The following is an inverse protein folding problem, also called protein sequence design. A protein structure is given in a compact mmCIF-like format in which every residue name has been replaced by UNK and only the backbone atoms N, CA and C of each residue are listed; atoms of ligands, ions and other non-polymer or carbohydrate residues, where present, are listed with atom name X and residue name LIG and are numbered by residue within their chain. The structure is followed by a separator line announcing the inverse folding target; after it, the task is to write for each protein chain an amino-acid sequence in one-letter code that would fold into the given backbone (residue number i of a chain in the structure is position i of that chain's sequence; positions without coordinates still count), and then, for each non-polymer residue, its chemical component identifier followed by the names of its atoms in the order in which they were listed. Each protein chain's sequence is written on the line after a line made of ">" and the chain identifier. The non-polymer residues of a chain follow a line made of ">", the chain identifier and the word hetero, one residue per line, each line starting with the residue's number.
data_IF_313349050657
#
_entry.id   IF_313349050657
#
_cell.length_a   1.000
_cell.length_b   1.000
_cell.length_c   1.000
_cell.angle_alpha   90.00
_cell.angle_beta   90.00
_cell.angle_gamma   90.00
#
_symmetry.space_group_name_H-M   'P 1'
#
loop_
_entity.id
_entity.type
_entity.pdbx_description
1 polymer ?
#
# COMPACT_ATOMS: atom_id res chain seq x y z
N UNK A 1 11.33 13.15 7.09
CA UNK A 1 10.13 12.09 7.04
C UNK A 1 10.80 11.23 8.10
N UNK A 2 9.73 10.78 8.84
CA UNK A 2 9.56 10.24 10.34
C UNK A 2 8.93 8.68 9.82
N UNK A 3 9.46 8.04 11.18
CA UNK A 3 9.65 6.48 10.70
C UNK A 3 7.97 5.72 10.43
N UNK A 4 7.34 6.61 11.18
CA UNK A 4 5.90 5.57 11.38
C UNK A 4 5.47 6.05 9.96
N UNK A 5 5.33 7.28 9.15
CA UNK A 5 5.33 8.11 7.92
C UNK A 5 5.71 6.86 6.74
N UNK A 6 6.89 6.56 6.87
CA UNK A 6 7.80 5.46 6.39
C UNK A 6 6.96 4.25 6.55
N UNK A 7 6.75 3.60 7.80
CA UNK A 7 6.10 2.40 7.88
C UNK A 7 5.15 2.26 7.38
N UNK A 8 4.45 3.43 7.30
CA UNK A 8 2.71 3.37 6.55
C UNK A 8 2.62 3.78 4.91
N UNK A 9 3.83 4.31 4.48
CA UNK A 9 3.94 4.16 2.89
C UNK A 9 4.53 2.45 2.28
N UNK A 10 5.49 2.05 3.29
CA UNK A 10 5.79 0.74 3.46
C UNK A 10 4.25 -0.24 3.03
N UNK A 11 3.74 -0.29 4.07
CA UNK A 11 2.21 -0.86 3.87
C UNK A 11 1.42 -0.76 3.24
N UNK A 12 1.49 0.57 2.51
CA UNK A 12 0.46 0.72 1.59
C UNK A 12 1.33 0.37 -0.55
N UNK A 13 2.08 0.12 0.08
CA UNK A 13 2.96 -0.54 -1.10
C UNK A 13 2.61 -1.79 -1.27
N UNK A 14 2.89 -2.11 0.26
CA UNK A 14 2.29 -4.38 -0.08
C UNK A 14 1.39 -4.42 -0.40
N UNK A 15 0.16 -3.78 0.26
CA UNK A 15 -1.26 -3.85 0.03
C UNK A 15 -1.62 -3.47 -1.66
N UNK A 16 -0.92 -2.25 -2.27
CA UNK A 16 -1.48 -2.12 -3.73
C UNK A 16 -0.29 -3.36 -4.29
N UNK A 17 1.14 -3.94 -4.05
CA UNK A 17 1.26 -5.03 -4.47
C UNK A 17 0.74 -6.40 -4.98
N UNK A 18 -0.17 -6.33 -3.53
CA UNK A 18 -0.68 -7.84 -3.50
C UNK A 18 -2.59 -7.59 -4.09
N UNK A 19 -2.45 -6.52 -4.54
CA UNK A 19 -4.38 -6.39 -4.89
C UNK A 19 -4.93 -7.26 -5.77
N UNK A 20 -3.49 -8.43 -6.62
CA UNK A 20 -3.65 -9.12 -7.79
C UNK A 20 -4.56 -10.20 -6.97
N UNK A 21 -4.47 -10.97 -6.13
CA UNK A 21 -4.88 -11.81 -4.78
C UNK A 21 -6.03 -11.39 -4.72
N UNK A 22 -7.01 -10.41 -4.68
CA UNK A 22 -7.75 -9.89 -3.67
C UNK A 22 -9.21 -9.76 -4.78
N UNK A 23 -9.19 -9.59 -6.09
CA UNK A 23 -10.21 -8.76 -7.11
C UNK A 23 -10.34 -8.92 -8.48
N UNK A 24 -11.49 -9.73 -8.33
CA UNK A 24 -12.18 -10.19 -9.97
C UNK A 24 -12.45 -8.86 -10.81
N UNK A 25 -13.30 -8.24 -10.31
CA UNK A 25 -13.91 -7.04 -10.16
C UNK A 25 -12.86 -5.74 -10.50
N UNK A 26 -12.06 -5.35 -10.22
CA UNK A 26 -11.11 -4.06 -10.58
C UNK A 26 -10.14 -4.60 -11.82
N UNK A 27 -10.24 -4.44 -12.89
CA UNK A 27 -9.22 -4.71 -13.79
C UNK A 27 -7.86 -4.54 -13.63
N UNK A 28 -6.48 -5.19 -14.09
CA UNK A 28 -5.33 -5.34 -13.83
C UNK A 28 -5.30 -4.42 -14.89
N UNK A 29 -4.23 -3.12 -15.09
CA UNK A 29 -4.27 -2.11 -16.20
C UNK A 29 -2.39 -2.10 -15.99
N UNK A 30 -2.36 -1.86 -17.35
CA UNK A 30 -0.64 -1.69 -17.40
C UNK A 30 -0.35 0.17 -17.60
N UNK A 31 0.69 0.33 -17.20
CA UNK A 31 1.10 2.09 -17.29
C UNK A 31 0.34 2.42 -18.76
N UNK A 32 0.60 2.34 -19.86
CA UNK A 32 0.12 3.46 -20.68
C UNK A 32 -1.43 3.13 -20.93
N UNK A 33 -2.39 2.03 -20.21
CA UNK A 33 -4.01 1.94 -20.15
C UNK A 33 -4.50 2.66 -18.79
N UNK A 34 -3.83 2.94 -18.22
CA UNK A 34 -3.98 3.43 -16.45
C UNK A 34 -4.44 4.76 -16.75
N UNK A 35 -5.91 4.51 -15.73
CA UNK A 35 -6.27 5.75 -15.42
C UNK A 35 -5.78 6.53 -14.91
N UNK A 36 -4.79 6.12 -14.02
CA UNK A 36 -3.83 6.50 -13.25
C UNK A 36 -2.90 7.10 -13.11
N UNK A 37 -2.15 8.94 -13.64
CA UNK A 37 -1.40 9.12 -14.18
C UNK A 37 0.26 9.48 -12.85
N UNK A 38 -0.54 8.61 -12.30
CA UNK A 38 0.75 8.77 -11.02
C UNK A 38 2.60 8.60 -11.66
N UNK A 39 2.60 7.82 -12.68
CA UNK A 39 3.98 7.80 -12.87
C UNK A 39 4.41 9.04 -13.68
N UNK A 40 3.40 10.00 -14.13
CA UNK A 40 3.66 11.38 -15.00
C UNK A 40 3.14 12.04 -13.63
N UNK A 41 3.23 12.03 -12.08
CA UNK A 41 2.48 12.87 -11.74
C UNK A 41 3.25 14.03 -11.79
N UNK A 42 2.50 15.53 -12.10
CA UNK A 42 3.16 16.50 -11.93
C UNK A 42 1.80 17.54 -11.62
N UNK A 43 2.34 18.48 -10.81
CA UNK A 43 1.09 19.96 -9.93
C UNK A 43 1.24 20.72 -11.01
N UNK A 44 0.51 21.50 -11.02
CA UNK A 44 0.13 23.01 -11.98
C UNK A 44 0.57 23.76 -10.63
N UNK A 45 1.67 24.57 -11.70
CA UNK A 45 2.89 25.50 -11.14
C UNK A 45 2.44 27.30 -10.49
N UNK A 46 0.99 27.16 -11.64
CA UNK A 46 0.31 28.08 -11.50
C UNK A 46 -0.72 28.09 -9.93
N UNK A 47 -1.41 27.05 -10.34
CA UNK A 47 -2.00 26.96 -8.99
C UNK A 47 -1.04 27.22 -7.78
N UNK A 48 0.08 26.45 -7.62
CA UNK A 48 1.11 26.45 -6.18
C UNK A 48 1.12 27.98 -5.80
N UNK A 49 1.00 29.08 -6.73
CA UNK A 49 1.46 30.53 -6.23
C UNK A 49 0.04 30.57 -5.80
N UNK A 50 -1.19 30.19 -5.53
CA UNK A 50 -2.29 30.87 -5.30
C UNK A 50 -2.32 30.27 -3.96
N UNK A 51 -2.71 28.88 -4.28
CA UNK A 51 -2.66 27.83 -2.53
C UNK A 51 -1.49 27.37 -1.93
N UNK A 52 -0.36 27.32 -2.29
CA UNK A 52 1.00 26.62 -1.85
C UNK A 52 1.28 25.38 -2.60
N UNK A 53 2.37 24.53 -2.14
CA UNK A 53 2.99 23.43 -2.93
C UNK A 53 1.68 22.43 -2.59
N UNK A 54 1.05 21.82 -1.25
CA UNK A 54 0.60 21.14 -1.12
C UNK A 54 -0.98 21.11 -0.87
N UNK A 55 -1.38 22.58 -1.41
CA UNK A 55 -2.39 23.24 -2.28
C UNK A 55 -2.54 21.96 -3.46
N UNK A 56 -1.41 22.76 -4.33
CA UNK A 56 -1.34 22.23 -5.09
C UNK A 56 -1.14 20.43 -6.13
N UNK A 57 -0.61 19.87 -5.17
CA UNK A 57 -0.91 18.63 -4.79
C UNK A 57 -1.59 18.12 -4.68
N UNK A 58 -2.53 18.61 -3.69
CA UNK A 58 -3.76 18.15 -3.10
C UNK A 58 -4.94 18.32 -4.34
N UNK A 59 -4.90 19.52 -4.91
CA UNK A 59 -6.05 19.07 -6.23
C UNK A 59 -5.45 18.32 -6.85
N UNK A 60 -4.45 17.52 -7.72
CA UNK A 60 -3.75 16.77 -8.80
C UNK A 60 -4.14 15.36 -8.07
N UNK A 61 -3.80 15.06 -6.62
CA UNK A 61 -4.87 14.02 -6.29
C UNK A 61 -6.14 13.97 -6.53
N UNK A 62 -6.59 14.82 -6.12
CA UNK A 62 -8.52 14.77 -6.20
C UNK A 62 -9.02 14.59 -7.63
N UNK A 63 -7.49 15.24 -8.74
CA UNK A 63 -8.40 14.86 -10.18
C UNK A 63 -8.00 13.25 -10.15
N UNK A 64 -6.93 12.88 -9.83
CA UNK A 64 -6.41 11.55 -10.38
C UNK A 64 -7.69 10.58 -9.51
N UNK A 65 -7.93 10.93 -8.37
CA UNK A 65 -8.55 9.60 -7.21
C UNK A 65 -9.97 9.73 -6.62
N UNK A 66 -10.24 11.00 -7.43
CA UNK A 66 -11.39 11.31 -7.38
C UNK A 66 -11.55 12.66 -6.34
N UNK A 67 -12.78 13.02 -5.86
CA UNK A 67 -12.89 14.17 -4.71
C UNK A 67 -13.39 13.13 -3.09
N UNK A 68 -12.77 13.58 -2.21
CA UNK A 68 -12.60 13.00 -0.84
C UNK A 68 -14.23 13.68 -0.53
N UNK A 69 -14.74 14.72 -0.70
CA UNK A 69 -16.00 14.97 -0.53
C UNK A 69 -17.52 14.36 -1.14
N UNK A 70 -16.74 13.44 -1.86
CA UNK A 70 -17.57 12.39 -2.53
C UNK A 70 -17.96 11.13 -1.92
N UNK A 71 -17.68 10.37 -1.04
CA UNK A 71 -17.32 9.82 -0.20
C UNK A 71 -16.06 9.12 -0.36
N UNK A 72 -15.85 7.63 0.54
CA UNK A 72 -14.37 7.04 0.22
C UNK A 72 -13.49 6.83 -1.51
N UNK A 73 -12.37 6.65 -1.25
CA UNK A 73 -12.03 7.20 -2.63
C UNK A 73 -12.27 5.01 -3.22
N UNK A 74 -12.47 5.18 -4.05
CA UNK A 74 -12.53 3.56 -4.46
C UNK A 74 -11.72 2.74 -5.75
N UNK A 75 -10.50 2.25 -5.53
CA UNK A 75 -9.74 2.11 -6.90
C UNK A 75 -10.83 1.58 -7.72
N UNK A 76 -10.17 2.13 -9.29
CA UNK A 76 -10.97 1.64 -10.08
C UNK A 76 -10.27 0.77 -11.00
N UNK A 77 -9.18 0.76 -10.85
CA UNK A 77 -8.04 0.02 -11.31
C UNK A 77 -6.66 -0.59 -10.67
N UNK A 78 -6.11 -1.74 -10.65
CA UNK A 78 -4.59 -2.48 -10.08
C UNK A 78 -3.88 -2.30 -11.30
N UNK A 79 -2.32 -2.68 -10.55
CA UNK A 79 -1.20 -2.44 -11.06
C UNK A 79 -0.84 -1.09 -10.92
N UNK A 80 0.31 -1.09 -12.30
CA UNK A 80 1.74 -0.21 -11.81
C UNK A 80 1.01 1.42 -11.87
N UNK A 81 0.13 1.71 -12.55
CA UNK A 81 -0.15 3.00 -12.15
C UNK A 81 -0.97 3.47 -11.14
N UNK A 82 -1.26 2.55 -10.53
CA UNK A 82 -2.06 2.76 -9.29
C UNK A 82 -0.78 3.12 -8.51
N UNK A 83 0.10 1.58 -8.56
CA UNK A 83 0.90 1.65 -7.34
C UNK A 83 1.96 3.02 -7.16
N UNK A 84 2.40 3.48 -8.44
CA UNK A 84 3.19 4.74 -8.45
C UNK A 84 2.90 5.77 -7.57
N UNK A 85 1.73 5.84 -7.25
CA UNK A 85 1.22 7.05 -5.62
C UNK A 85 1.98 6.54 -4.65
N UNK A 86 2.73 5.19 -4.43
CA UNK A 86 3.68 5.24 -3.51
C UNK A 86 4.48 6.75 -4.00
N UNK A 87 5.01 6.14 -4.43
CA UNK A 87 6.43 7.02 -5.51
C UNK A 87 6.31 8.60 -4.93
N UNK A 88 5.00 8.92 -5.28
CA UNK A 88 5.01 10.54 -5.41
C UNK A 88 4.18 11.00 -4.11
N UNK A 89 3.51 10.03 -3.12
CA UNK A 89 3.56 10.32 -1.86
C UNK A 89 4.62 10.48 -0.95
N UNK A 90 5.62 9.39 -1.17
CA UNK A 90 7.39 9.33 -0.73
C UNK A 90 7.93 11.19 -1.71
N UNK A 91 7.62 10.91 -2.15
CA UNK A 91 8.52 12.30 -2.79
C UNK A 91 8.34 13.74 -1.67
N UNK A 92 7.18 13.81 -2.05
CA UNK A 92 6.43 15.40 -1.43
C UNK A 92 5.84 14.96 0.12
N UNK A 93 6.09 13.46 0.64
CA UNK A 93 6.46 13.78 1.98
C UNK A 93 7.89 13.35 3.02
N UNK A 94 8.20 13.85 1.75
CA UNK A 94 9.93 13.95 1.70
C UNK A 94 10.34 15.77 1.99
N UNK A 95 9.49 16.38 1.22
CA UNK A 95 9.29 17.30 0.94
C UNK A 95 9.01 18.36 1.80
N UNK A 96 7.69 18.10 2.58
CA UNK A 96 6.80 18.56 3.36
C UNK A 96 6.08 17.61 4.49
N UNK A 97 7.15 17.51 5.12
CA UNK A 97 6.81 16.05 6.37
C UNK A 97 5.57 16.61 7.16
N UNK A 98 5.17 17.58 7.28
CA UNK A 98 4.04 17.88 8.29
C UNK A 98 2.77 18.23 7.47
N UNK A 99 2.78 17.71 6.06
CA UNK A 99 1.39 18.12 5.54
C UNK A 99 0.47 17.12 6.03
N UNK A 100 -0.43 17.73 6.70
CA UNK A 100 -1.97 17.42 6.94
C UNK A 100 -2.51 16.76 5.82
N UNK A 101 -2.56 17.14 4.70
CA UNK A 101 -3.43 16.77 3.03
C UNK A 101 -2.56 15.36 3.22
N UNK A 102 -1.48 15.83 2.93
CA UNK A 102 -0.96 14.30 2.11
C UNK A 102 -0.59 13.02 3.39
N UNK A 103 -0.11 13.26 4.41
CA UNK A 103 -0.88 11.82 5.35
C UNK A 103 -2.53 11.97 5.45
N UNK A 104 -2.85 12.84 5.50
CA UNK A 104 -4.60 11.91 5.02
C UNK A 104 -4.60 11.03 3.83
N UNK A 105 -4.26 11.52 2.66
CA UNK A 105 -3.69 10.83 1.75
C UNK A 105 -3.03 9.65 1.56
N UNK A 106 -2.31 9.43 2.64
CA UNK A 106 -1.61 7.75 2.74
C UNK A 106 -2.84 7.50 3.91
N UNK A 107 -2.98 7.62 4.58
CA UNK A 107 -4.23 6.94 5.87
C UNK A 107 -5.31 6.28 4.65
N UNK A 108 -5.91 7.42 3.79
CA UNK A 108 -7.37 7.10 3.22
C UNK A 108 -6.98 5.96 2.40
N UNK A 109 -5.70 5.55 1.80
CA UNK A 109 -5.27 5.06 0.71
C UNK A 109 -4.77 3.62 1.32
N UNK A 110 -4.22 3.79 2.84
CA UNK A 110 -4.28 2.43 3.18
C UNK A 110 -5.45 1.70 3.54
N UNK A 111 -6.07 2.25 3.82
CA UNK A 111 -7.53 2.16 4.75
C UNK A 111 -8.72 1.97 3.52
N UNK A 112 -8.58 2.45 2.43
CA UNK A 112 -9.25 1.78 1.23
C UNK A 112 -8.62 0.49 1.05
N UNK A 113 -7.26 -0.02 0.19
CA UNK A 113 -6.32 -0.86 0.24
C UNK A 113 -6.68 -1.74 1.08
N UNK A 114 -6.88 -1.63 2.83
CA UNK A 114 -6.91 -2.28 3.87
C UNK A 114 -8.91 -3.35 3.69
N UNK A 115 -9.47 -1.92 3.19
CA UNK A 115 -10.66 -2.29 3.10
C UNK A 115 -11.08 -3.54 1.96
N UNK A 116 -10.09 -3.30 0.67
CA UNK A 116 -10.42 -4.50 -0.57
C UNK A 116 -10.50 -5.87 -0.05
N UNK A 117 -9.00 -6.09 1.20
CA UNK A 117 -8.65 -7.55 1.33
C UNK A 117 -9.62 -7.69 2.32
N UNK A 118 -10.26 -7.19 3.72
CA UNK A 118 -11.22 -7.57 3.92
C UNK A 118 -12.43 -7.49 2.96
N UNK A 119 -13.28 -6.88 2.35
CA UNK A 119 -14.25 -7.67 1.43
C UNK A 119 -14.05 -8.67 1.00
N UNK A 120 -12.97 -9.00 0.13
CA UNK A 120 -12.96 -10.47 -0.72
C UNK A 120 -12.50 -11.35 0.62
N UNK A 121 -12.26 -10.77 1.90
CA UNK A 121 -12.28 -12.18 2.71
C UNK A 121 -11.02 -12.97 3.06
N UNK A 122 -9.82 -12.28 2.82
CA UNK A 122 -8.53 -12.44 1.86
C UNK A 122 -8.02 -12.07 3.17
N UNK A 123 -6.21 -13.07 3.62
CA UNK A 123 -5.15 -12.62 4.74
C UNK A 123 -4.93 -11.53 4.24
N UNK A 124 -4.82 -10.34 5.12
CA UNK A 124 -4.21 -8.93 5.01
C UNK A 124 -2.42 -9.22 5.07
N UNK A 125 -2.07 -8.70 3.95
CA UNK A 125 -0.44 -8.60 3.48
C UNK A 125 0.00 -8.58 4.90
N UNK A 126 1.10 -9.07 5.26
CA UNK A 126 1.73 -8.62 6.58
C UNK A 126 3.16 -8.46 6.16
N UNK A 127 3.73 -7.08 6.47
CA UNK A 127 5.21 -7.23 6.20
C UNK A 127 5.73 -7.88 6.94
N UNK A 128 6.75 -9.08 5.79
CA UNK A 128 7.21 -9.88 6.62
C UNK A 128 8.51 -9.77 7.72
N UNK A 129 7.80 -10.00 9.01
CA UNK A 129 8.80 -10.01 9.84
C UNK A 129 9.92 -11.27 10.05
N UNK A 130 10.70 -11.09 9.59
CA UNK A 130 11.77 -12.23 9.10
C UNK A 130 11.20 -13.51 9.49
N UNK A 131 11.14 -14.60 8.76
CA UNK A 131 10.63 -16.03 8.75
C UNK A 131 11.96 -16.41 10.73
N UNK A 132 11.23 -16.53 11.09
CA UNK A 132 11.77 -17.73 12.26
C UNK A 132 11.49 -19.03 11.52
N UNK A 133 12.61 -19.07 11.29
CA UNK A 133 12.84 -20.79 10.80
C UNK A 133 13.22 -21.40 11.57
N UNK A 134 12.06 -21.97 12.34
CA UNK A 134 11.85 -22.79 13.67
C UNK A 134 12.99 -24.17 12.58
N UNK A 135 14.54 -24.10 13.04
CA UNK A 135 14.73 -25.34 12.78
C UNK A 135 14.62 -26.74 13.79
N UNK A 136 13.46 -27.43 13.25
CA UNK A 136 13.09 -28.48 14.19
C UNK A 136 14.17 -29.84 13.79
N UNK A 137 15.07 -29.22 14.66
CA UNK A 137 15.79 -30.31 15.60
C UNK A 137 14.74 -31.20 15.47
N UNK A 138 15.11 -32.67 14.75
CA UNK A 138 14.19 -33.75 15.53
C UNK A 138 14.95 -34.61 16.95
N UNK A 139 14.01 -34.62 18.00
CA UNK A 139 14.62 -34.77 19.16
C UNK A 139 15.12 -36.43 19.34
N UNK A 140 16.02 -36.61 19.83
CA UNK A 140 16.05 -38.37 19.90
C UNK A 140 15.55 -39.19 20.43
N UNK A 141 14.74 -40.19 19.94
CA UNK A 141 14.26 -40.71 20.26
C UNK A 141 14.02 -41.68 21.15
N UNK A 142 13.63 -42.00 22.36
CA UNK A 142 14.12 -42.89 23.51
C UNK A 142 13.83 -44.25 23.00
N UNK A 143 15.45 -45.12 23.58
CA UNK A 143 15.72 -46.31 22.84
C UNK A 143 14.46 -47.29 23.76
N UNK A 144 13.81 -47.62 23.33
CA UNK A 144 12.93 -48.61 24.14
C UNK A 144 13.21 -50.21 23.79
N UNK A 145 14.37 -50.75 24.76
CA UNK A 145 14.18 -52.28 24.30
C UNK A 145 13.81 -52.85 25.72
N UNK A 146 12.90 -53.64 24.43
CA UNK A 146 11.67 -54.27 25.56
C UNK A 146 12.62 -56.18 25.79
N UNK A 147 12.18 -56.90 26.56
CA UNK A 147 12.94 -57.72 26.84
C UNK A 147 12.68 -59.03 26.42
N UNK A 148 13.99 -60.12 26.15
CA UNK A 148 14.07 -60.74 25.46
C UNK A 148 13.73 -62.00 26.56
N UNK A 149 12.12 -62.93 25.96
CA UNK A 149 11.90 -64.23 26.46
C UNK A 149 12.95 -65.38 26.35
N UNK A 150 14.06 -66.10 26.97
CA UNK A 150 14.20 -67.80 26.67
C UNK A 150 14.09 -68.23 28.34
#
# INVERSE_FOLDING_TARGET
>A
MDSRTESQLAQLELYLQNLAQVNTHIPRLEMSDSVYRFHSFDYDEEWEKDVGLEGAINRELEICLGSRAKGPIKFKEWGPGLEAIVQVLRQYLTVIPESILLCKWLSDLTEVALLVFKEANLPIPEPNTSQSVELRIPSPEPTNTMPEQQ
#
